data_IF_864506105331
#
_entry.id   IF_864506105331
#
_cell.length_a   1.000
_cell.length_b   1.000
_cell.length_c   1.000
_cell.angle_alpha   90.00
_cell.angle_beta   90.00
_cell.angle_gamma   90.00
#
_symmetry.space_group_name_H-M   'P 1'
#
loop_
_entity.id
_entity.type
_entity.pdbx_description
1 polymer ?
#
# COMPACT_ATOMS: atom_id res chain seq x y z
N UNK A 1 20.92 -51.21 17.64
CA UNK A 1 19.56 -50.50 17.92
C UNK A 1 19.26 -49.12 18.56
N UNK A 2 19.91 -49.20 18.93
CA UNK A 2 19.99 -47.57 19.85
C UNK A 2 20.79 -46.15 18.93
N UNK A 3 21.61 -46.74 17.59
CA UNK A 3 21.73 -45.90 16.98
C UNK A 3 21.02 -45.77 15.78
N UNK A 4 20.10 -46.51 15.43
CA UNK A 4 19.28 -46.56 14.70
C UNK A 4 17.88 -46.00 15.32
N UNK A 5 17.34 -45.52 16.53
CA UNK A 5 16.21 -44.37 17.17
C UNK A 5 17.03 -43.36 17.08
N UNK A 6 18.22 -42.94 17.29
CA UNK A 6 18.80 -41.22 17.14
C UNK A 6 19.09 -41.32 16.15
N UNK A 7 19.13 -41.92 15.21
CA UNK A 7 19.20 -41.50 13.51
C UNK A 7 17.71 -40.75 13.28
N UNK A 8 16.44 -41.53 13.58
CA UNK A 8 15.47 -40.98 13.13
C UNK A 8 14.85 -40.03 14.00
N UNK A 9 15.61 -39.88 14.83
CA UNK A 9 15.27 -38.91 16.08
C UNK A 9 15.73 -37.75 15.39
N UNK A 10 17.19 -37.78 14.53
CA UNK A 10 17.60 -36.36 14.40
C UNK A 10 17.14 -36.22 12.96
N UNK A 11 17.04 -37.47 12.32
CA UNK A 11 16.20 -36.99 11.00
C UNK A 11 14.71 -36.26 11.18
N UNK A 12 14.16 -36.80 12.02
CA UNK A 12 12.72 -35.80 12.26
C UNK A 12 12.93 -34.54 12.77
N UNK A 13 13.93 -34.13 13.47
CA UNK A 13 14.15 -32.74 14.14
C UNK A 13 14.71 -32.06 13.02
N UNK A 14 15.69 -32.48 12.07
CA UNK A 14 15.95 -32.01 10.53
C UNK A 14 15.13 -31.37 9.47
N UNK A 15 14.27 -32.42 9.64
CA UNK A 15 13.22 -32.63 8.82
C UNK A 15 12.26 -31.28 9.13
N UNK A 16 11.27 -31.01 10.65
CA UNK A 16 10.87 -30.30 10.81
C UNK A 16 11.60 -28.74 10.46
N UNK A 17 12.91 -28.72 11.30
CA UNK A 17 13.91 -27.28 10.84
C UNK A 17 13.98 -27.00 9.68
N UNK A 18 14.28 -27.64 8.41
CA UNK A 18 14.23 -27.58 6.91
C UNK A 18 12.93 -27.24 6.97
N UNK A 19 11.68 -27.61 7.46
CA UNK A 19 10.48 -27.36 6.84
C UNK A 19 9.75 -25.84 6.67
N UNK A 20 10.72 -25.24 8.82
CA UNK A 20 10.12 -24.41 9.28
C UNK A 20 10.97 -23.18 8.40
N UNK A 21 12.09 -23.15 7.90
CA UNK A 21 12.82 -22.54 7.31
C UNK A 21 12.51 -22.40 5.70
N UNK A 22 11.89 -23.49 5.16
CA UNK A 22 10.94 -22.75 4.01
C UNK A 22 10.05 -22.33 4.09
N UNK A 23 8.76 -22.17 5.02
CA UNK A 23 7.55 -21.53 5.35
C UNK A 23 8.48 -20.50 5.42
N UNK A 24 9.02 -19.93 6.21
CA UNK A 24 10.23 -18.20 7.02
C UNK A 24 10.06 -17.82 5.19
N UNK A 25 11.02 -18.59 4.71
CA UNK A 25 10.98 -18.33 3.53
C UNK A 25 10.53 -17.82 2.30
N UNK A 26 9.65 -18.56 2.16
CA UNK A 26 8.06 -18.70 1.04
C UNK A 26 7.88 -17.08 1.85
N UNK A 27 7.29 -17.22 2.94
CA UNK A 27 6.79 -15.54 3.42
C UNK A 27 7.74 -14.40 3.56
N UNK A 28 9.06 -15.18 3.81
CA UNK A 28 9.55 -13.09 3.39
C UNK A 28 9.72 -12.94 1.83
N UNK A 29 9.73 -13.74 1.05
CA UNK A 29 9.68 -13.78 -0.36
C UNK A 29 9.00 -12.91 -0.71
N UNK A 30 7.49 -13.61 -0.54
CA UNK A 30 6.18 -13.15 -0.88
C UNK A 30 5.96 -11.22 0.06
N UNK A 31 6.32 -11.47 1.34
CA UNK A 31 6.77 -10.05 1.84
C UNK A 31 7.60 -8.66 1.01
N UNK A 32 8.66 -9.22 0.50
CA UNK A 32 9.46 -8.34 -0.33
C UNK A 32 8.77 -8.14 -1.90
N UNK A 33 8.26 -9.02 -2.50
CA UNK A 33 7.47 -8.99 -3.62
C UNK A 33 6.20 -7.73 -3.40
N UNK A 34 5.58 -7.90 -1.92
CA UNK A 34 4.27 -7.53 -1.99
C UNK A 34 4.17 -6.00 -1.39
N UNK A 35 5.45 -5.65 -0.84
CA UNK A 35 6.58 -4.31 -1.01
C UNK A 35 6.90 -3.59 -1.88
N UNK A 36 7.64 -4.23 -2.94
CA UNK A 36 7.90 -3.72 -3.96
C UNK A 36 7.05 -3.48 -5.07
N UNK A 37 5.89 -3.83 -5.14
CA UNK A 37 4.75 -3.80 -5.48
C UNK A 37 3.73 -2.72 -5.04
N UNK A 38 3.95 -2.39 -3.48
CA UNK A 38 3.55 -1.26 -3.16
C UNK A 38 4.32 0.07 -3.06
N UNK A 39 5.91 -0.59 -3.22
CA UNK A 39 6.81 1.17 -3.67
C UNK A 39 6.10 1.69 -4.92
N UNK A 40 5.95 0.97 -5.75
CA UNK A 40 6.10 0.74 -7.45
C UNK A 40 4.40 1.54 -7.51
N UNK A 41 3.67 1.18 -6.88
CA UNK A 41 2.02 2.45 -6.80
C UNK A 41 2.07 3.30 -6.31
N UNK A 42 2.71 3.46 -4.80
CA UNK A 42 3.00 4.39 -4.21
C UNK A 42 3.64 5.61 -5.13
N UNK A 43 4.63 5.50 -5.49
CA UNK A 43 5.61 6.04 -6.32
C UNK A 43 5.01 6.53 -7.76
N UNK A 44 3.86 5.39 -8.25
CA UNK A 44 3.74 5.74 -9.33
C UNK A 44 2.37 6.89 -8.85
N UNK A 45 0.97 6.81 -8.00
CA UNK A 45 0.43 7.46 -8.21
C UNK A 45 1.09 9.11 -7.05
N UNK A 46 2.34 9.26 -6.26
CA UNK A 46 2.92 10.34 -6.22
C UNK A 46 3.44 10.96 -8.04
N UNK A 47 4.01 10.34 -8.39
CA UNK A 47 4.25 10.88 -9.80
C UNK A 47 3.73 11.08 -10.59
N UNK A 48 1.98 10.87 -10.80
CA UNK A 48 0.88 11.18 -11.23
C UNK A 48 0.72 12.29 -11.01
N UNK A 49 0.55 12.63 -9.75
CA UNK A 49 0.45 13.74 -8.89
C UNK A 49 1.55 15.01 -9.16
N UNK A 50 2.71 14.59 -9.47
CA UNK A 50 3.27 15.74 -9.73
C UNK A 50 3.38 16.35 -10.99
N UNK A 51 2.66 15.08 -12.36
CA UNK A 51 3.08 15.63 -13.68
C UNK A 51 1.95 16.27 -13.97
N UNK A 52 1.10 16.96 -12.72
CA UNK A 52 0.42 17.98 -12.94
C UNK A 52 -0.97 16.89 -14.78
N UNK A 53 -1.42 16.29 -14.01
CA UNK A 53 -2.77 15.95 -15.47
C UNK A 53 -3.52 17.10 -14.77
N UNK A 54 -3.53 18.18 -15.57
CA UNK A 54 -3.93 19.25 -15.59
C UNK A 54 -5.61 19.53 -14.72
N UNK A 55 -5.70 18.54 -14.22
CA UNK A 55 -7.30 18.48 -13.32
C UNK A 55 -6.94 17.32 -12.46
N UNK A 56 -6.85 17.96 -11.49
CA UNK A 56 -8.50 17.10 -10.36
C UNK A 56 -8.97 17.16 -10.72
N UNK A 57 -9.83 16.49 -11.96
CA UNK A 57 -11.22 16.04 -11.74
C UNK A 57 -11.46 14.56 -11.74
N UNK A 58 -11.57 15.11 -10.54
CA UNK A 58 -11.57 13.75 -9.48
C UNK A 58 -12.97 12.85 -10.56
N UNK A 59 -13.58 12.93 -11.42
CA UNK A 59 -14.21 12.08 -11.99
C UNK A 59 -13.47 11.26 -13.09
N UNK A 60 -12.25 11.62 -14.04
CA UNK A 60 -11.62 11.43 -14.88
C UNK A 60 -10.76 9.83 -14.72
N UNK A 61 -10.22 10.03 -13.77
CA UNK A 61 -9.34 8.77 -13.01
C UNK A 61 -10.35 7.53 -12.50
N UNK A 62 -10.32 6.12 -13.48
CA UNK A 62 -11.03 5.09 -13.02
C UNK A 62 -10.87 4.69 -11.65
N UNK A 63 -9.61 4.55 -10.92
CA UNK A 63 -9.06 4.37 -9.93
C UNK A 63 -9.81 5.12 -8.64
N UNK A 64 -10.31 6.69 -9.16
CA UNK A 64 -10.86 7.41 -7.88
C UNK A 64 -12.34 6.97 -8.13
N UNK A 65 -13.30 6.84 -9.34
CA UNK A 65 -14.33 6.39 -9.12
C UNK A 65 -14.83 5.05 -8.41
N UNK A 66 -13.75 4.17 -8.04
CA UNK A 66 -14.39 3.25 -7.70
C UNK A 66 -13.34 3.35 -5.84
N UNK A 67 -13.15 4.29 -5.53
CA UNK A 67 -12.31 4.55 -3.91
C UNK A 67 -13.62 5.40 -3.32
N UNK A 68 -13.13 4.90 -1.84
CA UNK A 68 -14.03 5.84 -1.10
C UNK A 68 -13.42 7.18 -0.61
N UNK A 69 -14.36 8.52 -1.48
CA UNK A 69 -13.38 9.57 -1.21
C UNK A 69 -14.04 10.22 0.27
N UNK A 70 -13.19 10.64 1.35
CA UNK A 70 -13.44 12.05 2.28
C UNK A 70 -13.29 13.43 1.46
N UNK A 71 -14.32 14.10 1.09
CA UNK A 71 -13.48 15.59 1.13
C UNK A 71 -13.70 16.60 2.48
N UNK A 72 -12.64 16.92 2.73
CA UNK A 72 -12.46 18.03 3.61
C UNK A 72 -12.15 19.49 3.68
N UNK A 73 -12.44 20.55 4.45
CA UNK A 73 -11.96 21.69 4.00
C UNK A 73 -11.13 22.27 3.48
N UNK A 74 -9.94 21.49 3.49
CA UNK A 74 -8.42 21.64 3.36
C UNK A 74 -8.01 20.52 2.56
N UNK A 75 -8.76 19.45 2.27
CA UNK A 75 -7.83 18.71 1.37
C UNK A 75 -9.11 17.65 0.87
N UNK A 76 -8.31 16.17 1.03
CA UNK A 76 -9.11 15.04 0.37
C UNK A 76 -8.54 13.53 1.20
N UNK A 77 -9.25 12.16 1.32
CA UNK A 77 -8.55 11.30 1.75
C UNK A 77 -9.39 10.16 0.60
N UNK A 78 -8.71 9.61 0.05
CA UNK A 78 -9.21 8.37 -1.20
C UNK A 78 -8.66 7.11 -0.30
N UNK A 79 -9.88 6.23 -0.40
CA UNK A 79 -9.19 4.55 0.15
C UNK A 79 -9.76 3.97 -1.33
N UNK A 80 -8.45 2.63 -1.64
CA UNK A 80 -8.37 2.14 -3.08
C UNK A 80 -8.37 0.60 -2.40
N UNK A 81 -8.69 -0.35 -2.61
CA UNK A 81 -8.78 -1.95 -1.96
C UNK A 81 -8.69 -2.48 -3.32
N UNK A 82 -7.38 -3.54 -3.10
CA UNK A 82 -6.64 -4.43 -4.38
C UNK A 82 -6.45 -5.68 -3.91
N UNK A 83 -7.08 -6.70 -4.76
CA UNK A 83 -6.83 -8.50 -4.46
C UNK A 83 -5.13 -8.65 -4.11
N UNK A 84 -5.04 -10.01 -4.02
CA UNK A 84 -3.58 -10.77 -4.32
C UNK A 84 -2.74 -10.45 -5.62
N UNK A 85 -3.60 -10.23 -6.33
CA UNK A 85 -2.97 -9.79 -7.98
C UNK A 85 -2.74 -8.51 -8.36
N UNK A 86 -3.10 -7.25 -7.32
CA UNK A 86 -3.17 -5.92 -7.35
C UNK A 86 -3.86 -5.45 -8.01
N UNK A 87 -5.71 -5.93 -8.66
CA UNK A 87 -6.11 -5.53 -9.45
C UNK A 87 -7.50 -4.89 -8.42
N UNK A 88 -8.06 -3.95 -9.01
CA UNK A 88 -9.20 -3.70 -7.83
C UNK A 88 -9.84 -4.56 -7.21
N UNK A 89 -9.86 -5.03 -5.71
CA UNK A 89 -11.11 -6.13 -5.74
C UNK A 89 -12.62 -5.50 -5.86
N UNK A 90 -13.53 -6.50 -6.21
CA UNK A 90 -14.61 -6.15 -6.86
C UNK A 90 -15.54 -6.30 -4.74
N UNK A 91 -14.80 -7.36 -4.21
CA UNK A 91 -15.70 -8.16 -3.35
C UNK A 91 -15.20 -7.89 -1.76
N UNK A 92 -15.64 -7.58 -0.68
CA UNK A 92 -14.94 -7.58 0.46
C UNK A 92 -13.87 -8.71 0.80
N UNK A 93 -14.58 -10.06 0.24
CA UNK A 93 -13.86 -11.14 0.41
C UNK A 93 -12.49 -11.14 0.44
N UNK A 94 -11.98 -10.32 -1.51
CA UNK A 94 -11.23 -10.31 -2.24
C UNK A 94 -10.04 -8.94 -1.79
N UNK A 95 -10.76 -8.73 -0.87
CA UNK A 95 -9.73 -7.13 -0.13
C UNK A 95 -8.74 -8.16 0.72
N UNK A 96 -7.56 -7.91 0.15
CA UNK A 96 -6.37 -7.95 0.58
C UNK A 96 -4.98 -6.74 0.79
N UNK A 97 -5.57 -5.82 0.14
CA UNK A 97 -5.03 -4.60 0.45
C UNK A 97 -5.59 -3.58 0.77
N UNK A 98 -5.40 -2.61 1.14
CA UNK A 98 -5.72 -0.97 1.24
C UNK A 98 -4.45 0.04 0.87
N UNK A 99 -5.29 1.10 -0.10
CA UNK A 99 -4.19 2.30 -0.33
C UNK A 99 -5.02 3.11 0.45
N UNK A 100 -5.04 4.11 1.50
CA UNK A 100 -5.13 5.46 1.25
C UNK A 100 -4.06 6.53 0.92
N UNK A 101 -4.71 7.11 -0.01
CA UNK A 101 -4.47 8.17 -0.60
C UNK A 101 -4.62 9.90 0.29
N UNK A 102 -4.21 10.08 0.90
CA UNK A 102 -4.31 11.75 1.96
C UNK A 102 -3.92 12.99 1.08
N UNK A 103 -4.43 13.75 0.37
CA UNK A 103 -4.09 15.25 0.09
C UNK A 103 -4.34 16.36 1.04
N UNK A 104 -3.43 17.05 1.44
CA UNK A 104 -3.92 18.18 2.62
C UNK A 104 -3.09 19.42 2.18
N UNK A 105 -3.64 20.36 2.04
CA UNK A 105 -3.06 21.99 2.21
C UNK A 105 -2.24 22.25 3.52
N UNK A 106 -0.59 22.64 2.89
CA UNK A 106 -0.45 23.55 4.21
C UNK A 106 -0.99 24.62 4.63
N UNK A 107 -1.09 25.17 5.74
CA UNK A 107 -1.56 26.51 6.00
C UNK A 107 -0.30 27.07 6.23
N UNK A 108 0.60 26.57 6.51
CA UNK A 108 2.15 27.76 7.00
C UNK A 108 2.44 27.88 6.15
N UNK A 109 2.38 27.85 4.62
CA UNK A 109 3.24 28.45 3.74
C UNK A 109 2.64 29.69 3.32
N UNK A 110 3.83 30.39 3.16
CA UNK A 110 3.63 32.13 2.16
C UNK A 110 2.49 31.93 0.76
N UNK A 111 1.89 33.25 0.71
CA UNK A 111 0.78 33.30 0.11
C UNK A 111 0.50 32.72 -1.06
N UNK A 112 1.41 31.47 -1.73
CA UNK A 112 1.04 30.56 -2.87
C UNK A 112 1.05 29.19 -2.51
N UNK A 113 1.00 28.65 -0.80
CA UNK A 113 0.75 27.30 -0.22
C UNK A 113 1.48 26.31 -0.92
N UNK A 114 1.25 25.13 -0.47
CA UNK A 114 1.91 23.43 -0.50
C UNK A 114 0.80 22.73 -0.44
N UNK A 115 0.60 21.98 -1.25
CA UNK A 115 -0.31 20.63 -1.22
C UNK A 115 0.45 19.72 -0.58
N UNK A 116 0.92 18.65 0.22
CA UNK A 116 1.00 17.93 1.08
C UNK A 116 0.35 16.27 0.46
N UNK A 117 0.64 15.29 -0.38
CA UNK A 117 0.39 14.10 -0.45
C UNK A 117 0.87 12.85 0.25
N UNK A 118 -0.03 12.68 0.66
CA UNK A 118 0.69 10.95 1.42
C UNK A 118 -0.15 9.98 1.03
N UNK A 119 0.99 8.70 0.27
CA UNK A 119 0.10 7.30 0.13
C UNK A 119 0.40 6.37 1.07
N UNK A 120 -0.53 5.58 2.07
CA UNK A 120 -0.33 4.52 2.59
C UNK A 120 -1.01 3.16 2.35
N UNK A 121 0.01 2.12 2.05
CA UNK A 121 -0.54 1.05 1.99
C UNK A 121 -0.40 -0.02 2.81
N UNK A 122 -1.90 -0.26 2.74
CA UNK A 122 -1.77 -1.39 3.80
C UNK A 122 -2.17 -2.93 3.63
N UNK A 123 -1.84 -4.02 4.42
CA UNK A 123 -2.44 -5.09 4.14
C UNK A 123 -3.31 -5.58 5.16
N UNK A 124 -4.38 -6.22 4.81
CA UNK A 124 -5.53 -6.67 5.71
C UNK A 124 -5.63 -7.81 6.15
N UNK A 125 -5.20 -9.14 5.60
CA UNK A 125 -4.98 -10.25 6.12
C UNK A 125 -3.88 -10.49 6.50
N UNK A 126 -3.37 -11.19 7.78
CA UNK A 126 -2.19 -12.14 7.78
C UNK A 126 -1.13 -12.78 7.00
N UNK A 127 -0.42 -13.22 7.16
CA UNK A 127 0.33 -13.91 6.06
C UNK A 127 0.99 -15.29 7.30
N UNK A 128 0.31 -16.22 6.22
CA UNK A 128 1.16 -17.22 7.54
C UNK A 128 2.16 -17.65 7.74
N UNK A 129 2.76 -17.83 9.18
CA UNK A 129 2.33 -18.21 9.90
C UNK A 129 1.78 -17.37 11.37
N UNK A 130 1.97 -15.99 10.73
CA UNK A 130 1.66 -14.73 11.49
C UNK A 130 0.37 -14.65 11.95
N UNK A 131 0.61 -14.47 13.23
CA UNK A 131 -1.04 -13.84 14.06
C UNK A 131 -1.43 -12.62 13.32
N UNK A 132 -3.29 -13.16 13.53
CA UNK A 132 -4.03 -12.10 13.17
C UNK A 132 -3.70 -10.44 14.12
N UNK A 133 -3.49 -9.30 13.33
CA UNK A 133 -3.54 -8.25 14.30
C UNK A 133 -2.08 -7.53 14.20
N UNK A 134 -0.92 -8.05 13.49
CA UNK A 134 0.06 -7.85 13.43
C UNK A 134 0.19 -6.65 11.97
N UNK A 135 -0.07 -5.19 12.21
CA UNK A 135 0.24 -4.20 11.02
C UNK A 135 1.49 -4.45 10.37
N UNK A 136 1.39 -4.92 9.21
CA UNK A 136 2.59 -5.52 8.65
C UNK A 136 3.20 -4.68 7.62
N UNK A 137 2.93 -3.54 7.26
CA UNK A 137 3.42 -2.10 6.62
C UNK A 137 2.81 -1.19 6.39
N UNK A 138 2.96 0.20 6.54
CA UNK A 138 2.96 1.59 6.55
C UNK A 138 3.88 1.96 5.20
N UNK A 139 3.89 2.20 4.10
CA UNK A 139 4.77 3.27 3.52
C UNK A 139 4.13 4.31 3.87
N UNK A 140 4.99 5.57 3.98
CA UNK A 140 3.93 6.77 3.74
C UNK A 140 5.39 7.94 3.04
N UNK A 141 4.82 8.11 2.19
CA UNK A 141 5.56 8.59 0.83
C UNK A 141 4.57 10.42 0.86
N UNK A 142 5.23 11.50 1.70
CA UNK A 142 5.23 12.91 1.16
C UNK A 142 5.94 13.49 0.26
N UNK A 143 5.02 14.22 -0.52
CA UNK A 143 5.25 15.09 -1.47
C UNK A 143 4.88 16.44 -1.54
N UNK A 144 5.71 17.69 -1.70
CA UNK A 144 5.38 18.90 -1.89
C UNK A 144 5.08 19.75 -2.71
N UNK A 145 3.68 20.11 -2.84
CA UNK A 145 3.78 21.14 -4.56
C UNK A 145 3.49 22.35 -4.37
N UNK A 146 3.54 23.22 -4.69
CA UNK A 146 3.14 24.57 -4.90
C UNK A 146 1.81 24.64 -5.48
N UNK A 147 0.89 25.67 -4.74
CA UNK A 147 -0.56 25.19 -4.89
C UNK A 147 -0.70 26.03 -6.39
N UNK A 148 0.37 26.93 -7.05
CA UNK A 148 -0.26 27.47 -8.41
C UNK A 148 -0.70 26.11 -9.79
N UNK A 149 -0.13 24.85 -9.62
CA UNK A 149 -0.39 24.32 -10.45
C UNK A 149 -1.98 23.65 -10.42
N UNK A 150 -2.82 24.34 -9.00
CA UNK A 150 -4.22 24.12 -8.79
C UNK A 150 -5.30 25.10 -9.56
N UNK A 151 -4.52 26.34 -10.47
CA UNK A 151 -5.45 27.18 -10.70
C UNK A 151 -5.50 27.34 -11.99
N UNK A 152 -5.23 26.70 -13.05
CA UNK A 152 -6.02 26.49 -14.79
C UNK A 152 -6.95 25.66 -14.96
N UNK A 153 -7.24 25.50 -14.23
CA UNK A 153 -9.18 24.80 -13.99
C UNK A 153 -10.27 25.82 -14.02
N UNK A 154 -10.23 27.14 -14.17
CA UNK A 154 -10.71 28.33 -13.80
C UNK A 154 -11.57 28.18 -15.09
N UNK A 155 -12.16 27.82 -15.91
CA UNK A 155 -13.13 28.23 -17.18
C UNK A 155 -14.30 28.88 -16.52
N UNK A 156 -14.24 30.26 -16.98
CA UNK A 156 -15.81 30.85 -16.71
C UNK A 156 -16.92 30.43 -17.43
#
# INVERSE_FOLDING_TARGET
MAEMIISIGVLAVTGIVVLNLFLTARTLDRKAMELDRSVLLASGMIEAFKAGEDSLDFQQHEWMARSVVSQQPDGWTAILTYNEAWETAKTEEDILFSVTVTCTRDPGADPAGYWRIRVKVEREKPYYPEKVGERLYSLDGAAFFPAEIGKEGGVV
#
